data_IF_901828399276
#
_entry.id   IF_901828399276
#
_cell.length_a   1.000
_cell.length_b   1.000
_cell.length_c   1.000
_cell.angle_alpha   90.00
_cell.angle_beta   90.00
_cell.angle_gamma   90.00
#
_symmetry.space_group_name_H-M   'P 1'
#
loop_
_entity.id
_entity.type
_entity.pdbx_description
1 polymer ?
#
# COMPACT_ATOMS: atom_id res chain seq x y z
N UNK A 1 9.26 -6.44 -0.16
CA UNK A 1 10.47 -5.69 0.38
C UNK A 1 11.27 -6.58 1.72
N UNK A 2 12.48 -6.21 2.01
CA UNK A 2 12.71 -6.17 3.19
C UNK A 2 12.37 -5.21 4.49
N UNK A 3 11.93 -6.23 5.77
CA UNK A 3 11.16 -5.25 6.89
C UNK A 3 12.18 -4.17 7.36
N UNK A 4 11.43 -2.82 7.40
CA UNK A 4 12.76 -1.81 7.88
C UNK A 4 13.20 -1.16 6.77
N UNK A 5 13.09 -1.28 5.50
CA UNK A 5 13.40 -0.83 4.10
C UNK A 5 12.67 -0.52 3.19
N UNK A 6 12.74 0.59 2.09
CA UNK A 6 11.21 1.04 1.37
C UNK A 6 12.21 0.90 -0.18
N UNK A 7 11.59 0.86 -0.90
CA UNK A 7 11.80 1.77 -2.40
C UNK A 7 10.67 1.98 -3.45
N UNK A 8 11.15 3.01 -3.86
CA UNK A 8 10.30 4.55 -4.77
C UNK A 8 9.81 3.49 -5.77
N UNK A 9 8.78 3.27 -6.05
CA UNK A 9 8.77 3.25 -7.22
C UNK A 9 7.49 4.21 -7.78
N UNK A 10 8.12 5.14 -9.06
CA UNK A 10 7.87 6.16 -9.55
C UNK A 10 7.85 6.10 -11.36
N UNK A 11 8.50 4.60 -11.73
CA UNK A 11 8.50 4.29 -13.06
C UNK A 11 7.65 3.12 -13.67
N UNK A 12 6.67 3.35 -13.76
CA UNK A 12 5.47 2.34 -14.08
C UNK A 12 5.56 2.02 -15.42
N UNK A 13 5.46 0.68 -15.64
CA UNK A 13 5.15 -0.15 -17.26
C UNK A 13 3.85 0.21 -17.52
N UNK A 14 3.53 0.23 -18.62
CA UNK A 14 2.24 0.59 -19.40
C UNK A 14 1.65 -1.29 -19.41
N UNK A 15 2.91 -1.99 -18.62
CA UNK A 15 2.42 -3.73 -18.85
C UNK A 15 1.95 -4.27 -17.37
N UNK A 16 2.49 -2.94 -16.29
CA UNK A 16 2.34 -3.76 -15.32
C UNK A 16 1.32 -3.37 -14.35
N UNK A 17 0.66 -4.00 -13.05
CA UNK A 17 0.03 -3.94 -12.46
C UNK A 17 0.49 -2.63 -11.06
N UNK A 18 1.50 -2.73 -11.05
CA UNK A 18 2.04 -1.57 -10.04
C UNK A 18 1.71 -0.45 -9.95
N UNK A 19 1.68 -0.09 -8.38
CA UNK A 19 1.44 1.33 -8.14
C UNK A 19 1.82 2.25 -7.46
N UNK A 20 2.17 3.09 -8.01
CA UNK A 20 3.07 4.27 -7.69
C UNK A 20 3.19 4.95 -6.31
N UNK A 21 4.43 5.07 -5.81
CA UNK A 21 4.31 5.50 -4.48
C UNK A 21 6.01 4.68 -3.63
N UNK A 22 5.73 4.49 -2.46
CA UNK A 22 6.61 3.68 -1.63
C UNK A 22 6.52 2.42 -1.75
N UNK A 23 7.00 1.68 -1.53
CA UNK A 23 6.92 0.20 -1.43
C UNK A 23 7.68 -0.47 -0.47
N UNK A 24 7.07 -1.09 0.53
CA UNK A 24 7.50 -1.33 2.00
C UNK A 24 6.79 -2.57 2.45
N UNK A 25 7.47 -3.56 3.28
CA UNK A 25 6.91 -4.19 3.47
C UNK A 25 5.47 -4.42 4.64
N UNK A 26 4.23 -5.32 4.45
CA UNK A 26 3.07 -5.73 4.87
C UNK A 26 3.39 -4.94 6.06
N UNK A 27 4.27 -6.05 7.12
CA UNK A 27 4.12 -5.59 8.32
C UNK A 27 5.04 -4.77 8.99
N UNK A 28 5.22 -3.66 7.94
CA UNK A 28 6.94 -2.25 8.38
C UNK A 28 4.90 -1.08 8.37
N UNK A 29 3.68 -1.00 7.71
CA UNK A 29 2.44 -0.37 8.09
C UNK A 29 1.89 -0.26 9.31
N UNK A 30 2.57 -0.30 10.35
CA UNK A 30 2.00 -0.57 11.87
C UNK A 30 0.72 0.95 12.06
N UNK A 31 -0.34 0.52 12.90
CA UNK A 31 -1.06 1.95 12.95
C UNK A 31 -2.28 2.21 11.72
N UNK A 32 -2.09 1.55 10.73
CA UNK A 32 -3.12 1.10 9.71
C UNK A 32 -4.29 -0.10 9.32
N UNK A 33 -4.94 0.62 8.93
CA UNK A 33 -6.18 -0.30 8.70
C UNK A 33 -6.37 -0.30 7.22
N UNK A 34 -7.20 -1.42 7.14
CA UNK A 34 -7.62 -2.23 5.46
C UNK A 34 -9.38 -0.89 5.88
N UNK A 35 -9.32 -0.40 4.44
CA UNK A 35 -10.47 0.46 3.81
C UNK A 35 -12.00 -0.63 4.07
N UNK A 36 -13.12 0.15 4.77
CA UNK A 36 -14.29 -0.69 4.86
C UNK A 36 -14.95 -0.39 3.73
N UNK A 37 -14.59 -0.01 2.56
CA UNK A 37 -15.35 -0.05 1.69
C UNK A 37 -14.79 -1.53 0.28
N UNK A 38 -15.81 -2.27 0.51
CA UNK A 38 -15.51 -3.55 -0.02
C UNK A 38 -15.38 -3.54 -1.94
N UNK A 39 -15.70 -2.18 -1.97
CA UNK A 39 -15.00 -2.17 -3.69
C UNK A 39 -13.58 -2.18 -3.56
N UNK A 40 -13.01 -1.11 -2.63
CA UNK A 40 -11.66 -0.95 -2.23
C UNK A 40 -10.66 -2.22 -2.12
N UNK A 41 -11.25 -3.32 -1.86
CA UNK A 41 -10.56 -4.89 -1.26
C UNK A 41 -11.02 -5.83 -2.23
N UNK A 42 -11.73 -5.98 -3.30
CA UNK A 42 -12.26 -7.10 -4.17
C UNK A 42 -11.17 -7.10 -5.18
N UNK A 43 -10.79 -8.48 -5.03
CA UNK A 43 -9.86 -9.21 -6.01
C UNK A 43 -10.23 -10.25 -5.79
N UNK A 44 -9.34 -11.65 -6.51
CA UNK A 44 -9.26 -12.79 -6.84
C UNK A 44 -8.96 -13.26 -5.56
N UNK A 45 -9.13 -14.56 -5.08
CA UNK A 45 -9.00 -15.34 -3.86
C UNK A 45 -8.80 -14.28 -2.38
N UNK A 46 -9.93 -13.62 -2.27
CA UNK A 46 -10.14 -13.01 -0.75
C UNK A 46 -9.23 -11.54 -0.60
N UNK A 47 -8.15 -11.82 -1.44
CA UNK A 47 -6.83 -10.13 -0.90
C UNK A 47 -7.39 -8.93 -1.80
N UNK A 48 -6.71 -8.17 -1.72
CA UNK A 48 -7.24 -6.80 -2.22
C UNK A 48 -6.10 -6.81 -3.25
N UNK A 49 -6.29 -6.58 -5.37
CA UNK A 49 -5.29 -6.63 -6.21
C UNK A 49 -4.99 -4.61 -5.88
N UNK A 50 -4.89 -4.33 -5.03
CA UNK A 50 -5.09 -2.71 -5.04
C UNK A 50 -5.20 -1.63 -6.63
N UNK A 51 -6.05 -2.23 -7.36
CA UNK A 51 -6.61 -1.60 -8.73
C UNK A 51 -7.62 -0.27 -8.59
N UNK A 52 -8.29 -0.72 -7.42
CA UNK A 52 -9.33 -0.06 -7.09
C UNK A 52 -8.95 1.43 -6.20
N UNK A 53 -7.62 1.75 -6.33
CA UNK A 53 -7.32 3.01 -5.50
C UNK A 53 -6.81 2.58 -4.18
N UNK A 54 -6.48 3.36 -3.32
CA UNK A 54 -5.99 3.41 -1.90
C UNK A 54 -6.97 2.16 -1.12
N UNK A 55 -6.26 0.82 -0.14
CA UNK A 55 -7.55 0.27 0.26
C UNK A 55 -6.68 0.20 1.80
N UNK A 56 -5.52 0.81 2.40
CA UNK A 56 -4.97 0.66 3.72
C UNK A 56 -4.93 2.32 4.13
N UNK A 57 -5.73 2.75 5.37
CA UNK A 57 -6.47 3.77 5.54
C UNK A 57 -5.26 3.85 7.35
N UNK A 58 -5.20 5.30 7.84
CA UNK A 58 -4.83 5.69 8.95
C UNK A 58 -5.56 4.96 9.86
N UNK A 59 -5.33 4.09 11.18
CA UNK A 59 -6.28 3.69 12.26
C UNK A 59 -6.73 4.64 12.88
N UNK A 60 -6.29 5.62 13.08
CA UNK A 60 -6.64 7.08 14.08
C UNK A 60 -7.58 8.00 13.60
N UNK A 61 -7.57 8.22 12.05
CA UNK A 61 -8.23 9.68 11.02
C UNK A 61 -8.87 8.89 9.88
N UNK A 62 -8.86 7.61 9.34
CA UNK A 62 -9.50 7.11 8.51
C UNK A 62 -8.98 7.65 7.10
N UNK A 63 -7.76 8.73 7.09
CA UNK A 63 -7.30 8.77 5.56
C UNK A 63 -6.62 7.70 5.23
N UNK A 64 -7.10 7.97 3.51
CA UNK A 64 -6.36 6.86 2.96
C UNK A 64 -5.01 7.39 2.87
N UNK A 65 -3.88 6.22 3.04
CA UNK A 65 -2.39 6.58 2.90
C UNK A 65 -1.30 5.40 2.50
N UNK A 66 -2.22 4.05 1.78
CA UNK A 66 -1.67 3.31 1.37
C UNK A 66 -2.74 2.27 0.26
N UNK A 67 -1.95 1.72 -0.66
CA UNK A 67 -2.28 0.49 -1.44
C UNK A 67 -1.40 -0.62 -1.26
N UNK A 68 -2.28 -1.89 -0.45
CA UNK A 68 -1.68 -2.99 -0.17
C UNK A 68 -2.22 -3.95 -1.82
N UNK A 69 -1.31 -4.35 -1.93
CA UNK A 69 -1.75 -5.41 -3.21
C UNK A 69 -1.55 -7.16 -2.27
N UNK A 70 -2.19 -8.02 -2.34
CA UNK A 70 -1.96 -9.21 -1.94
C UNK A 70 -3.17 -10.47 -2.38
N UNK A 71 -2.93 -10.48 -3.32
CA UNK A 71 -4.08 -11.28 -3.86
C UNK A 71 -3.25 -12.14 -4.98
N UNK A 72 -4.11 -13.00 -6.01
CA UNK A 72 -3.06 -14.30 -6.11
C UNK A 72 -2.50 -13.75 -7.65
N UNK A 73 -2.57 -12.99 -8.15
CA UNK A 73 -1.95 -12.61 -9.14
C UNK A 73 -1.08 -11.47 -8.92
N UNK A 74 -0.93 -10.73 -7.69
CA UNK A 74 -0.42 -9.42 -7.28
C UNK A 74 0.99 -10.04 -6.35
N UNK A 75 1.94 -9.08 -5.78
CA UNK A 75 2.49 -9.29 -4.96
C UNK A 75 2.04 -8.91 -3.83
N UNK A 76 2.12 -9.40 -2.75
CA UNK A 76 2.37 -9.41 -1.22
C UNK A 76 3.08 -7.87 -0.86
N UNK A 77 2.30 -6.64 -1.26
CA UNK A 77 2.95 -5.60 -0.46
C UNK A 77 2.20 -4.22 -0.27
N UNK A 78 2.87 -3.48 -0.08
CA UNK A 78 2.17 -2.34 0.64
C UNK A 78 2.85 -1.40 -0.21
N UNK A 79 2.55 -0.67 -1.10
CA UNK A 79 2.49 1.33 -1.23
C UNK A 79 2.00 2.35 -0.45
N UNK A 80 2.81 2.88 -0.16
CA UNK A 80 2.59 4.60 0.40
C UNK A 80 2.31 5.40 -0.33
N UNK A 81 1.02 5.90 -0.19
CA UNK A 81 0.79 7.19 -1.05
C UNK A 81 1.27 8.16 -0.79
N UNK A 82 2.92 8.73 -2.34
CA UNK A 82 3.56 9.83 -1.56
C UNK A 82 3.34 11.15 -1.72
N UNK A 83 2.05 11.46 -1.79
CA UNK A 83 1.38 12.58 -1.21
C UNK A 83 0.60 12.32 0.69
N UNK A 84 0.05 11.32 0.83
CA UNK A 84 0.19 10.98 1.97
C UNK A 84 0.96 11.11 3.20
N UNK A 85 2.22 10.95 3.28
CA UNK A 85 3.15 9.92 3.66
C UNK A 85 4.41 11.37 3.53
N UNK A 86 5.02 11.44 4.68
CA UNK A 86 6.64 12.12 4.63
C UNK A 86 7.56 11.18 5.17
N UNK A 87 8.87 11.31 4.84
CA UNK A 87 9.87 10.98 5.60
C UNK A 87 10.03 11.66 6.91
N UNK A 88 9.49 10.38 7.89
CA UNK A 88 9.64 11.35 9.69
C UNK A 88 11.47 10.73 9.95
N UNK A 89 12.21 11.67 9.69
CA UNK A 89 13.61 11.87 10.56
C UNK A 89 13.22 11.73 11.89
N UNK A 90 13.42 10.28 12.47
CA UNK A 90 13.84 10.22 13.78
C UNK A 90 15.11 10.92 13.90
N UNK A 91 15.62 11.61 14.08
CA UNK A 91 16.80 12.06 14.80
C UNK A 91 16.69 11.01 16.19
N UNK A 92 16.72 9.73 16.07
CA UNK A 92 16.72 9.09 17.91
C UNK A 92 18.63 8.83 18.07
#
# INVERSE_FOLDING_TARGET
>A
MPRGTYAPNFRLSATTIDVPGFVVHPDDVVGTELHSGWDRLSACCQGPSGLDGPNVVCGSCGTEVATKQADCFTQDQVVLESTAVCLSFTDD
#
